data_IF_964198805790
#
_entry.id   IF_964198805790
#
_cell.length_a   1.000
_cell.length_b   1.000
_cell.length_c   1.000
_cell.angle_alpha   90.00
_cell.angle_beta   90.00
_cell.angle_gamma   90.00
#
_symmetry.space_group_name_H-M   'P 1'
#
loop_
_entity.id
_entity.type
_entity.pdbx_description
1 polymer ?
#
# COMPACT_ATOMS: atom_id res chain seq x y z
N UNK A 1 -14.06 -44.73 4.33
CA UNK A 1 -13.45 -43.74 3.61
C UNK A 1 -13.33 -42.48 4.16
N UNK A 2 -12.06 -42.23 4.31
CA UNK A 2 -11.67 -41.12 4.69
C UNK A 2 -11.47 -39.92 4.30
N UNK A 3 -11.36 -40.01 2.88
CA UNK A 3 -10.55 -38.45 1.63
C UNK A 3 -11.55 -37.54 2.31
N UNK A 4 -12.44 -37.47 2.84
CA UNK A 4 -13.15 -36.16 3.18
C UNK A 4 -12.85 -35.24 4.33
N UNK A 5 -12.55 -36.09 5.39
CA UNK A 5 -12.06 -35.49 6.29
C UNK A 5 -10.57 -34.63 6.31
N UNK A 6 -9.63 -35.14 5.51
CA UNK A 6 -8.31 -34.65 5.02
C UNK A 6 -8.70 -33.46 4.13
N UNK A 7 -8.95 -33.43 3.61
CA UNK A 7 -9.48 -32.17 2.63
C UNK A 7 -10.00 -30.81 3.06
N UNK A 8 -11.00 -30.61 4.24
CA UNK A 8 -11.68 -30.20 5.03
C UNK A 8 -10.66 -29.56 5.65
N UNK A 9 -9.48 -30.68 6.64
CA UNK A 9 -7.98 -30.17 7.22
C UNK A 9 -7.24 -29.51 6.32
N UNK A 10 -7.30 -29.95 5.35
CA UNK A 10 -6.37 -29.24 4.44
C UNK A 10 -6.48 -27.31 3.88
N UNK A 11 -8.00 -27.22 3.77
CA UNK A 11 -9.17 -26.26 3.20
C UNK A 11 -8.98 -25.36 4.81
N UNK A 12 -9.06 -26.01 6.22
CA UNK A 12 -9.25 -25.23 7.44
C UNK A 12 -7.69 -24.59 7.34
N UNK A 13 -6.44 -25.50 7.09
CA UNK A 13 -5.57 -25.16 7.13
C UNK A 13 -5.09 -23.63 6.81
N UNK A 14 -5.14 -23.80 5.14
CA UNK A 14 -4.45 -23.08 4.33
C UNK A 14 -5.48 -21.64 4.72
N UNK A 15 -6.51 -21.28 5.06
CA UNK A 15 -7.56 -20.09 5.26
C UNK A 15 -6.92 -19.59 6.42
N UNK A 16 -6.15 -20.89 7.52
CA UNK A 16 -5.65 -20.10 8.82
C UNK A 16 -4.14 -20.02 8.67
N UNK A 17 -3.66 -20.38 7.17
CA UNK A 17 -2.41 -20.21 7.24
C UNK A 17 -2.17 -18.63 6.11
N UNK A 18 -3.29 -18.68 5.40
CA UNK A 18 -3.24 -17.21 4.64
C UNK A 18 -3.81 -16.19 5.60
N UNK A 19 -4.63 -16.33 6.39
CA UNK A 19 -4.84 -15.00 7.66
C UNK A 19 -3.40 -14.78 8.49
N UNK A 20 -2.71 -16.07 8.99
CA UNK A 20 -1.87 -15.52 9.67
C UNK A 20 -0.75 -14.93 8.86
N UNK A 21 -0.17 -15.37 8.02
CA UNK A 21 0.57 -14.86 6.56
C UNK A 21 -0.04 -13.77 6.29
N UNK A 22 -1.26 -13.11 6.17
CA UNK A 22 -1.70 -11.69 6.13
C UNK A 22 -1.47 -10.73 7.05
N UNK A 23 -1.15 -11.50 8.38
CA UNK A 23 -0.39 -10.87 9.86
C UNK A 23 0.67 -10.65 9.62
N UNK A 24 1.40 -11.68 9.94
CA UNK A 24 2.76 -11.31 9.88
C UNK A 24 3.55 -10.30 8.02
N UNK A 25 2.83 -10.37 7.09
CA UNK A 25 3.14 -9.42 6.08
C UNK A 25 3.27 -8.27 6.75
N UNK A 26 1.75 -7.53 7.72
CA UNK A 26 1.78 -6.48 8.33
C UNK A 26 2.36 -5.74 9.32
N UNK A 27 3.93 -5.81 8.83
CA UNK A 27 4.64 -4.95 10.29
C UNK A 27 4.62 -3.46 9.46
N UNK A 28 3.39 -3.15 9.18
CA UNK A 28 3.26 -1.63 8.99
C UNK A 28 3.05 -0.91 10.25
N UNK A 29 3.82 0.78 10.29
CA UNK A 29 3.40 1.48 11.20
C UNK A 29 2.10 2.42 11.32
N UNK A 30 1.48 2.89 12.24
CA UNK A 30 0.35 3.51 12.00
C UNK A 30 0.00 4.61 10.93
N UNK A 31 1.19 4.92 10.52
CA UNK A 31 1.36 6.12 9.39
C UNK A 31 1.19 5.53 8.29
N UNK A 32 1.87 4.43 7.76
CA UNK A 32 2.02 3.83 6.40
C UNK A 32 0.19 2.85 6.28
N UNK A 33 -0.49 2.71 7.00
CA UNK A 33 -1.44 2.33 7.46
C UNK A 33 -2.78 3.26 6.85
N UNK A 34 -2.85 4.59 7.62
CA UNK A 34 -3.20 5.81 7.28
C UNK A 34 -3.28 6.05 6.02
N UNK A 35 -1.71 6.15 5.01
CA UNK A 35 -1.44 6.59 3.66
C UNK A 35 -2.05 5.53 2.75
N UNK A 36 -1.49 4.02 3.25
CA UNK A 36 -2.50 3.10 1.96
C UNK A 36 -3.69 2.91 1.97
N UNK A 37 -4.54 3.61 3.09
CA UNK A 37 -6.28 3.61 2.64
C UNK A 37 -6.29 4.72 1.87
N UNK A 38 -5.52 5.52 1.83
CA UNK A 38 -5.45 6.79 1.02
C UNK A 38 -5.49 6.20 -0.46
N UNK A 39 -4.07 5.90 -0.66
CA UNK A 39 -3.68 5.09 -1.76
C UNK A 39 -4.30 4.30 -2.19
N UNK A 40 -5.09 3.10 -1.82
CA UNK A 40 -5.87 2.54 -2.13
C UNK A 40 -6.92 3.23 -3.06
N UNK A 41 -7.37 4.29 -2.06
CA UNK A 41 -8.58 4.91 -2.59
C UNK A 41 -8.49 5.73 -4.35
N UNK A 42 -7.20 5.92 -3.99
CA UNK A 42 -6.92 7.30 -5.22
C UNK A 42 -6.33 6.35 -6.51
N UNK A 43 -5.97 5.58 -6.25
CA UNK A 43 -4.44 4.24 -7.15
C UNK A 43 -5.64 4.02 -8.31
N UNK A 44 -6.78 3.52 -8.18
CA UNK A 44 -7.61 3.40 -9.07
C UNK A 44 -8.24 4.43 -10.42
N UNK A 45 -8.27 5.50 -10.00
CA UNK A 45 -8.62 6.72 -10.70
C UNK A 45 -7.01 7.41 -11.51
N UNK A 46 -6.31 7.30 -10.95
CA UNK A 46 -4.93 7.40 -11.79
C UNK A 46 -3.99 6.36 -12.19
N UNK A 47 -4.34 5.04 -12.04
CA UNK A 47 -3.09 4.09 -12.53
C UNK A 47 -3.21 3.63 -13.97
N UNK A 48 -4.36 4.37 -14.85
CA UNK A 48 -4.48 4.21 -16.72
C UNK A 48 -3.19 5.51 -16.85
N UNK A 49 -3.55 6.51 -15.99
CA UNK A 49 -2.78 7.89 -16.83
C UNK A 49 -0.85 7.85 -15.91
N UNK A 50 -1.43 7.45 -15.11
CA UNK A 50 0.29 8.21 -13.93
C UNK A 50 0.81 6.34 -13.30
N UNK A 51 0.94 5.24 -14.48
CA UNK A 51 1.21 4.57 -14.14
C UNK A 51 2.68 4.72 -13.79
N UNK A 52 3.34 4.03 -12.72
CA UNK A 52 4.66 4.14 -11.83
C UNK A 52 5.62 5.37 -11.51
N UNK A 53 4.03 6.41 -12.00
CA UNK A 53 4.76 7.83 -11.08
C UNK A 53 4.60 7.63 -9.39
N UNK A 54 5.51 8.61 -9.10
CA UNK A 54 5.39 8.41 -7.62
C UNK A 54 4.35 9.41 -6.88
N UNK A 55 3.28 8.96 -5.64
CA UNK A 55 2.87 9.20 -4.73
C UNK A 55 3.32 9.66 -3.78
N UNK A 56 3.30 10.70 -2.94
CA UNK A 56 4.06 11.17 -1.58
C UNK A 56 2.53 11.82 -1.01
N UNK A 57 2.12 11.00 0.02
CA UNK A 57 0.88 11.12 0.72
C UNK A 57 1.23 11.82 2.00
N UNK A 58 0.44 12.67 2.87
CA UNK A 58 0.56 13.01 3.79
C UNK A 58 -1.00 12.78 4.96
N UNK A 59 -0.68 11.89 5.65
CA UNK A 59 -1.72 10.70 5.95
C UNK A 59 -2.79 11.36 6.99
N UNK A 60 -2.62 12.63 7.64
CA UNK A 60 -3.99 13.45 8.62
C UNK A 60 -4.60 14.15 7.58
N UNK A 61 -4.23 14.68 6.31
CA UNK A 61 -5.03 14.97 6.19
C UNK A 61 -5.42 14.56 4.36
N UNK A 62 -4.81 13.50 4.06
CA UNK A 62 -5.14 12.38 3.19
C UNK A 62 -4.82 13.52 1.65
N UNK A 63 -3.87 14.59 2.17
CA UNK A 63 -3.42 15.20 0.61
C UNK A 63 -2.37 13.82 -0.22
N UNK A 64 -2.35 14.38 -1.43
CA UNK A 64 -1.41 13.73 -2.28
C UNK A 64 -0.58 14.80 -3.42
N UNK A 65 0.62 14.13 -2.89
CA UNK A 65 0.66 14.85 -4.53
C UNK A 65 1.96 13.43 -5.41
N UNK A 66 1.61 13.94 -6.89
CA UNK A 66 2.30 12.88 -7.92
C UNK A 66 2.96 13.69 -8.51
N UNK A 67 4.11 12.92 -9.04
CA UNK A 67 4.96 13.22 -9.83
C UNK A 67 5.98 11.73 -10.66
N UNK A 68 6.41 12.35 -12.00
CA UNK A 68 7.17 10.66 -12.59
C UNK A 68 8.46 10.53 -11.92
N UNK A 69 8.69 12.25 -11.07
CA UNK A 69 9.88 12.28 -10.67
C UNK A 69 10.05 12.58 -8.69
N UNK A 70 10.16 11.22 -8.13
CA UNK A 70 10.39 10.85 -6.71
C UNK A 70 10.43 12.22 -6.05
N UNK A 71 11.70 12.75 -6.05
CA UNK A 71 12.45 13.99 -5.38
C UNK A 71 11.33 15.11 -5.84
N UNK A 72 10.44 15.31 -7.22
CA UNK A 72 9.61 16.28 -7.40
C UNK A 72 8.20 16.07 -6.72
N UNK A 73 7.69 15.36 -6.97
CA UNK A 73 6.73 14.70 -6.14
C UNK A 73 6.87 14.78 -4.28
N UNK A 74 8.15 14.73 -4.09
CA UNK A 74 8.27 15.17 -2.23
C UNK A 74 8.58 16.21 -1.93
N UNK A 75 9.16 17.10 -2.77
CA UNK A 75 8.97 18.83 -2.99
C UNK A 75 7.81 19.56 -2.77
N UNK A 76 7.22 18.55 -3.64
CA UNK A 76 5.82 19.65 -3.39
C UNK A 76 4.90 19.23 -2.69
N UNK A 77 5.28 18.33 -1.85
CA UNK A 77 4.61 17.53 -0.32
C UNK A 77 5.33 18.44 0.40
N UNK A 78 6.28 18.86 0.53
CA UNK A 78 7.55 19.76 1.95
C UNK A 78 7.22 21.18 1.46
N UNK A 79 6.67 21.44 0.48
CA UNK A 79 6.06 23.05 0.29
C UNK A 79 5.63 23.04 1.46
N UNK A 80 4.15 22.40 0.90
CA UNK A 80 2.93 22.07 1.70
C UNK A 80 2.99 22.31 3.59
N UNK A 81 4.08 20.90 3.40
CA UNK A 81 4.14 19.95 4.73
C UNK A 81 5.47 20.21 5.24
N UNK A 82 6.30 21.25 5.60
CA UNK A 82 7.84 20.72 5.80
C UNK A 82 7.85 20.31 6.80
N UNK A 83 7.03 19.94 7.91
CA UNK A 83 7.61 18.78 8.63
C UNK A 83 6.73 17.50 9.04
N UNK A 84 5.68 17.38 8.43
CA UNK A 84 4.58 16.72 8.03
C UNK A 84 5.33 15.11 7.67
N UNK A 85 4.49 14.33 8.52
CA UNK A 85 5.01 13.00 8.10
C UNK A 85 4.02 12.32 6.61
N UNK A 86 5.36 12.03 5.60
CA UNK A 86 5.11 11.82 4.27
C UNK A 86 5.33 10.19 3.89
N UNK A 87 4.47 9.55 3.35
CA UNK A 87 4.78 8.23 2.67
C UNK A 87 4.52 8.38 1.41
N UNK A 88 5.71 7.67 0.65
CA UNK A 88 5.67 7.38 -0.95
C UNK A 88 5.07 6.33 -1.34
N UNK A 89 4.76 6.07 -2.26
CA UNK A 89 3.71 4.93 -3.12
C UNK A 89 4.29 4.99 -4.62
N UNK A 90 4.31 3.88 -5.05
CA UNK A 90 4.99 4.33 -6.88
C UNK A 90 3.06 3.74 -7.63
N UNK A 91 2.55 4.66 -7.79
CA UNK A 91 0.85 4.16 -8.93
C UNK A 91 1.65 3.46 -9.50
N UNK A 92 0.98 2.10 -8.73
CA UNK A 92 0.86 0.76 -9.40
C UNK A 92 0.03 -0.65 -8.96
N UNK A 93 -0.03 -1.88 -8.78
CA UNK A 93 -1.08 -2.88 -8.12
C UNK A 93 -0.65 -3.30 -6.74
N UNK A 94 0.51 -2.27 -6.33
CA UNK A 94 0.65 -2.89 -4.83
C UNK A 94 1.03 -1.66 -4.35
N UNK A 95 1.91 -0.44 -5.11
CA UNK A 95 1.73 0.47 -4.58
C UNK A 95 3.51 0.69 -3.73
N UNK A 96 4.11 -0.46 -4.62
CA UNK A 96 5.60 -0.74 -3.99
C UNK A 96 6.79 -0.19 -5.05
N UNK A 97 7.56 0.68 -4.46
CA UNK A 97 8.59 1.80 -5.13
C UNK A 97 9.73 1.04 -5.58
N UNK A 98 9.50 -0.38 -5.60
CA UNK A 98 10.44 -1.45 -6.12
C UNK A 98 10.72 -2.75 -4.86
N UNK A 99 11.41 -3.96 -5.10
CA UNK A 99 11.84 -4.61 -4.55
C UNK A 99 13.56 -4.13 -4.01
N UNK A 100 13.88 -4.52 -2.83
CA UNK A 100 15.00 -4.27 -2.08
C UNK A 100 16.04 -5.41 -2.51
#
# INVERSE_FOLDING_TARGET
MPALQEILGYFLNWKSLRLILSIVVKSTNARGEKARVVFNRVRPELINDHYNWFMVIEPNSADYFIDVDDSIAEKKAREKYPTGWLVTFKINETGACGRI
#
